data_IF_071157747730
#
_entry.id   IF_071157747730
#
_cell.length_a   1.000
_cell.length_b   1.000
_cell.length_c   1.000
_cell.angle_alpha   90.00
_cell.angle_beta   90.00
_cell.angle_gamma   90.00
#
_symmetry.space_group_name_H-M   'P 1'
#
loop_
_entity.id
_entity.type
_entity.pdbx_description
1 polymer ?
#
# COMPACT_ATOMS: atom_id res chain seq x y z
N UNK A 1 -10.53 7.59 -1.88
CA UNK A 1 -10.44 6.31 -1.80
C UNK A 1 -11.59 6.19 -0.09
N UNK A 2 -12.45 5.41 0.09
CA UNK A 2 -13.12 5.82 1.72
C UNK A 2 -12.40 5.15 2.68
N UNK A 3 -12.51 5.37 3.54
CA UNK A 3 -11.59 4.19 5.08
C UNK A 3 -12.13 2.88 5.07
N UNK A 4 -13.05 2.30 4.52
CA UNK A 4 -13.62 1.19 4.84
C UNK A 4 -13.31 0.41 3.53
N UNK A 5 -13.35 0.57 2.46
CA UNK A 5 -12.87 0.18 1.54
C UNK A 5 -11.34 -0.11 1.95
N UNK A 6 -10.29 0.83 2.04
CA UNK A 6 -9.24 0.67 3.15
C UNK A 6 -8.88 -0.64 3.41
N UNK A 7 -9.48 -0.49 4.71
CA UNK A 7 -10.17 -1.83 5.60
C UNK A 7 -10.31 -2.50 5.27
N UNK A 8 -11.07 -2.65 3.54
CA UNK A 8 -11.76 -4.02 3.26
C UNK A 8 -10.27 -4.73 2.51
N UNK A 9 -9.19 -3.84 1.84
CA UNK A 9 -7.82 -4.23 1.19
C UNK A 9 -6.87 -4.84 1.87
N UNK A 10 -7.07 -3.98 3.30
CA UNK A 10 -6.24 -4.50 5.05
C UNK A 10 -6.61 -6.05 4.82
N UNK A 11 -7.75 -6.20 5.00
CA UNK A 11 -8.36 -7.30 5.48
C UNK A 11 -8.07 -8.59 4.64
N UNK A 12 -8.25 -8.91 3.34
CA UNK A 12 -8.62 -9.49 2.57
C UNK A 12 -7.56 -9.36 1.77
N UNK A 13 -6.37 -8.76 0.97
CA UNK A 13 -5.56 -8.64 0.60
C UNK A 13 -4.23 -8.88 1.34
N UNK A 14 -3.89 -7.65 1.83
CA UNK A 14 -2.79 -7.07 2.80
C UNK A 14 -2.52 -8.62 3.91
N UNK A 15 -2.92 -8.63 4.85
CA UNK A 15 -3.07 -9.40 5.79
C UNK A 15 -2.33 -10.97 5.29
N UNK A 16 -3.43 -11.44 5.15
CA UNK A 16 -3.12 -12.86 4.42
C UNK A 16 -1.73 -12.49 3.35
N UNK A 17 -1.12 -11.42 2.77
CA UNK A 17 0.15 -11.85 1.99
C UNK A 17 1.28 -11.76 3.20
N UNK A 18 1.48 -10.92 4.12
CA UNK A 18 2.09 -10.21 5.29
C UNK A 18 2.25 -11.56 6.18
N UNK A 19 1.19 -12.31 6.60
CA UNK A 19 1.22 -13.61 6.95
C UNK A 19 2.09 -15.01 6.50
N UNK A 20 1.89 -14.75 4.79
CA UNK A 20 2.74 -15.57 3.81
C UNK A 20 4.45 -15.00 3.95
N UNK A 21 4.70 -13.96 3.57
CA UNK A 21 5.76 -13.41 3.58
C UNK A 21 6.95 -13.05 4.66
N UNK A 22 5.81 -13.08 5.83
CA UNK A 22 6.55 -12.16 6.79
C UNK A 22 5.67 -13.35 8.19
N UNK A 23 6.26 -14.96 7.97
CA UNK A 23 5.31 -15.85 8.67
C UNK A 23 5.67 -15.83 10.21
N UNK A 24 6.96 -14.92 10.51
CA UNK A 24 7.54 -14.89 11.66
C UNK A 24 7.18 -13.80 12.67
N UNK A 25 6.09 -12.76 12.00
CA UNK A 25 5.29 -11.72 12.18
C UNK A 25 6.79 -10.29 12.46
N UNK A 26 7.93 -10.33 11.84
CA UNK A 26 8.56 -9.23 11.50
C UNK A 26 8.44 -8.50 10.78
N UNK A 27 6.96 -8.67 9.70
CA UNK A 27 6.91 -7.72 8.62
C UNK A 27 6.61 -5.86 9.18
N UNK A 28 6.92 -5.12 8.71
CA UNK A 28 6.62 -3.56 8.55
C UNK A 28 5.98 -3.14 7.15
N UNK A 29 4.49 -2.68 7.89
CA UNK A 29 3.87 -1.76 7.06
C UNK A 29 4.21 -0.34 7.51
N UNK A 30 4.42 0.60 6.18
CA UNK A 30 4.92 1.75 5.43
C UNK A 30 3.28 2.02 4.76
N UNK A 31 2.89 3.01 5.40
CA UNK A 31 1.23 3.91 4.34
C UNK A 31 1.83 4.95 4.88
N UNK A 32 1.46 6.50 3.94
CA UNK A 32 1.49 7.47 3.41
C UNK A 32 0.30 8.06 4.59
N UNK A 33 0.15 9.13 5.09
CA UNK A 33 -0.82 9.71 6.00
C UNK A 33 -2.27 10.22 5.40
N UNK A 34 -2.52 9.32 4.61
CA UNK A 34 -3.56 9.62 3.70
C UNK A 34 -5.11 9.91 4.50
N UNK A 35 -6.13 10.58 4.77
CA UNK A 35 -6.92 10.83 5.80
C UNK A 35 -8.13 9.13 5.57
N UNK A 36 -7.86 8.39 4.60
CA UNK A 36 -8.43 6.85 5.00
C UNK A 36 -8.01 5.87 5.50
N UNK A 37 -6.38 6.07 5.86
CA UNK A 37 -5.42 5.64 6.53
C UNK A 37 -5.53 5.94 7.86
N UNK A 38 -5.74 7.02 8.18
CA UNK A 38 -5.64 6.90 9.55
C UNK A 38 -7.23 7.51 10.14
N UNK A 39 -7.76 6.86 9.10
CA UNK A 39 -9.36 6.83 9.47
C UNK A 39 -9.27 6.02 11.24
N UNK A 40 -10.28 6.17 12.34
CA UNK A 40 -10.36 5.47 13.35
C UNK A 40 -10.55 4.12 13.62
N UNK A 41 -11.72 3.67 12.25
CA UNK A 41 -11.61 1.97 12.00
C UNK A 41 -10.52 1.29 11.56
N UNK A 42 -9.65 1.89 10.74
CA UNK A 42 -8.01 1.72 10.44
C UNK A 42 -7.28 1.32 11.16
N UNK A 43 -7.46 2.09 12.17
CA UNK A 43 -6.20 2.45 13.61
C UNK A 43 -6.72 1.75 14.39
N UNK A 44 -7.96 1.32 14.54
CA UNK A 44 -8.51 0.10 16.10
C UNK A 44 -7.73 -1.12 15.44
N UNK A 45 -8.13 -1.26 14.00
CA UNK A 45 -7.63 -2.60 13.31
C UNK A 45 -6.42 -3.17 13.40
N UNK A 46 -5.48 -1.63 12.92
CA UNK A 46 -3.94 -2.29 13.25
C UNK A 46 -3.39 -2.11 15.22
N UNK A 47 -3.89 -1.48 15.69
CA UNK A 47 -4.15 -1.65 17.12
C UNK A 47 -4.42 -2.86 17.43
N UNK A 48 -5.70 -4.01 17.01
CA UNK A 48 -5.99 -5.16 17.22
C UNK A 48 -4.65 -6.18 16.53
N UNK A 49 -3.58 -6.00 15.94
CA UNK A 49 -2.78 -6.56 15.01
C UNK A 49 -1.42 -6.67 15.14
N UNK A 50 -1.26 -5.81 16.51
CA UNK A 50 0.05 -5.35 16.48
C UNK A 50 1.29 -6.55 17.10
N UNK A 51 0.83 -7.42 17.45
CA UNK A 51 1.47 -8.76 17.38
C UNK A 51 1.85 -9.49 15.86
N UNK A 52 1.38 -9.52 15.17
CA UNK A 52 1.52 -10.46 13.66
C UNK A 52 2.45 -9.54 12.64
N UNK A 53 2.34 -7.66 12.62
CA UNK A 53 3.38 -6.82 12.29
C UNK A 53 3.27 -5.50 12.41
N UNK A 54 4.57 -4.50 12.31
CA UNK A 54 4.24 -3.27 12.89
C UNK A 54 3.76 -2.36 11.63
N UNK A 55 3.37 -1.38 12.12
CA UNK A 55 2.83 -0.55 11.66
C UNK A 55 3.83 1.17 11.87
N UNK A 56 4.45 1.47 10.71
CA UNK A 56 5.38 2.48 10.73
C UNK A 56 4.79 3.73 10.72
N UNK A 57 5.30 4.39 12.09
CA UNK A 57 5.23 5.78 11.85
C UNK A 57 5.69 6.36 10.90
N UNK A 58 4.79 7.43 9.78
CA UNK A 58 5.39 7.61 8.59
C UNK A 58 5.45 9.60 9.29
N UNK A 59 6.61 10.34 8.77
CA UNK A 59 6.53 11.78 8.57
C UNK A 59 5.38 12.42 7.82
N UNK A 60 4.75 13.54 7.96
CA UNK A 60 4.08 14.02 7.00
C UNK A 60 4.53 14.90 6.16
N UNK A 61 4.16 14.67 4.69
CA UNK A 61 4.62 15.49 3.19
C UNK A 61 6.28 14.96 3.15
N UNK A 62 6.23 13.83 3.57
CA UNK A 62 7.83 12.91 2.79
C UNK A 62 7.55 12.21 1.68
N UNK A 63 7.14 12.29 0.38
CA UNK A 63 6.90 11.30 -0.62
C UNK A 63 8.63 11.03 -0.81
N UNK A 64 9.49 11.88 -0.60
CA UNK A 64 11.16 11.47 -0.78
C UNK A 64 11.44 10.41 -0.47
N UNK A 65 10.73 10.02 1.10
CA UNK A 65 11.03 8.56 1.81
C UNK A 65 10.52 7.16 1.31
N UNK A 66 9.43 7.58 0.54
CA UNK A 66 8.33 6.56 0.20
C UNK A 66 8.69 5.58 -1.27
N UNK A 67 9.26 4.61 -1.31
CA UNK A 67 10.19 3.70 -2.10
C UNK A 67 8.82 3.16 -3.04
N UNK A 68 7.77 3.41 -3.08
CA UNK A 68 7.05 3.39 -3.66
C UNK A 68 6.87 4.41 -5.08
N UNK A 69 7.09 5.84 -4.56
CA UNK A 69 7.04 7.07 -5.94
C UNK A 69 8.30 6.63 -6.57
N UNK A 70 9.13 5.84 -5.60
CA UNK A 70 10.21 5.51 -6.81
C UNK A 70 10.16 4.65 -8.16
N UNK A 71 9.11 3.39 -7.71
CA UNK A 71 8.33 1.80 -8.51
C UNK A 71 7.97 2.74 -9.47
N UNK A 72 6.60 3.67 -8.99
CA UNK A 72 5.83 4.48 -9.72
C UNK A 72 6.66 5.04 -10.62
N UNK A 73 7.45 6.12 -10.96
CA UNK A 73 8.26 6.61 -11.69
C UNK A 73 9.02 5.75 -12.67
N UNK A 74 9.37 4.69 -12.30
CA UNK A 74 10.01 3.48 -13.19
C UNK A 74 9.41 3.27 -13.96
N UNK A 75 8.30 2.85 -12.98
CA UNK A 75 6.77 2.35 -13.75
C UNK A 75 6.13 3.03 -15.12
N UNK A 76 5.89 4.36 -14.85
CA UNK A 76 5.64 4.97 -15.87
C UNK A 76 6.67 5.49 -16.78
N UNK A 77 7.58 5.49 -16.43
CA UNK A 77 9.14 6.08 -17.53
C UNK A 77 9.09 4.46 -19.21
N UNK A 78 8.81 3.31 -18.14
CA UNK A 78 8.57 2.37 -19.38
C UNK A 78 7.74 2.16 -20.14
N UNK A 79 6.52 2.64 -19.39
CA UNK A 79 5.00 3.28 -19.58
C UNK A 79 5.01 3.94 -21.00
N UNK A 80 6.16 4.88 -20.75
CA UNK A 80 6.14 6.01 -21.95
C UNK A 80 7.10 4.96 -23.22
N UNK A 81 8.05 4.58 -22.85
CA UNK A 81 8.81 3.90 -23.81
C UNK A 81 8.04 2.63 -24.61
N UNK A 82 7.00 2.13 -24.18
CA UNK A 82 6.17 1.24 -24.73
C UNK A 82 5.28 1.66 -26.00
N UNK A 83 4.72 1.15 -26.80
CA UNK A 83 3.41 1.01 -27.80
C UNK A 83 2.40 2.12 -27.38
N UNK A 84 2.06 2.53 -27.23
CA UNK A 84 0.11 3.33 -26.15
C UNK A 84 -0.74 1.89 -25.74
N UNK A 85 -0.66 1.91 -24.52
CA UNK A 85 -1.98 1.23 -24.71
C UNK A 85 -3.37 1.69 -24.77
N UNK A 86 -4.51 1.01 -25.80
CA UNK A 86 -4.99 1.82 -26.53
C UNK A 86 -6.25 1.71 -25.59
N UNK A 87 -6.04 1.31 -24.34
CA UNK A 87 -7.10 2.25 -23.16
C UNK A 87 -6.85 1.58 -22.14
N UNK A 88 -7.98 2.13 -20.98
CA UNK A 88 -7.54 1.22 -19.82
C UNK A 88 -7.56 0.24 -19.15
N UNK A 89 -8.19 -0.62 -19.79
CA UNK A 89 -8.49 -1.87 -19.70
C UNK A 89 -7.08 -2.87 -20.52
N UNK A 90 -6.37 -2.31 -21.28
CA UNK A 90 -5.22 -3.03 -21.06
C UNK A 90 -3.96 -2.67 -20.70
N UNK A 91 -4.26 -1.83 -20.05
CA UNK A 91 -2.58 -0.73 -19.19
C UNK A 91 -2.31 -2.04 -18.38
N UNK A 92 -3.30 -2.99 -17.82
CA UNK A 92 -2.66 -4.25 -16.90
C UNK A 92 -1.86 -5.19 -18.11
N UNK A 93 -2.00 -5.18 -18.60
CA UNK A 93 -1.05 -6.21 -19.46
C UNK A 93 -0.25 -5.75 -20.47
N UNK A 94 0.59 -4.67 -20.32
CA UNK A 94 1.82 -3.21 -21.58
C UNK A 94 3.02 -3.51 -21.23
#
# INVERSE_FOLDING_TARGET
MKAVNYLNIIVDQFHPSMAFVFPTGNGILQQDNAPCHKALIVLEWFEEHTDEFHLMSWPPNSPDLNPMEHIWDAMEQQLRVQTPCPNISTLCDC
#
